data_IF_949446667842
#
_entry.id   IF_949446667842
#
_cell.length_a   1.000
_cell.length_b   1.000
_cell.length_c   1.000
_cell.angle_alpha   90.00
_cell.angle_beta   90.00
_cell.angle_gamma   90.00
#
_symmetry.space_group_name_H-M   'P 1'
#
loop_
_entity.id
_entity.type
_entity.pdbx_description
1 polymer ?
#
# COMPACT_ATOMS: atom_id res chain seq x y z
N UNK A 1 0.28 -9.19 -13.86
CA UNK A 1 -0.51 -9.23 -14.44
C UNK A 1 -2.19 -9.05 -14.44
N UNK A 2 -2.11 -8.98 -12.79
CA UNK A 2 -3.18 -7.92 -12.74
C UNK A 2 -3.17 -6.60 -13.43
N UNK A 3 -2.14 -5.84 -13.60
CA UNK A 3 -2.21 -4.70 -14.11
C UNK A 3 -2.48 -4.34 -15.55
N UNK A 4 -2.35 -6.00 -16.23
CA UNK A 4 -2.83 -6.11 -17.69
C UNK A 4 -4.37 -6.19 -17.81
N UNK A 5 -4.86 -6.72 -16.47
CA UNK A 5 -6.25 -7.41 -16.53
C UNK A 5 -6.73 -6.01 -16.05
N UNK A 6 -6.59 -5.34 -15.58
CA UNK A 6 -6.79 -3.38 -15.24
C UNK A 6 -6.98 -3.34 -16.37
N UNK A 7 -6.06 -2.70 -17.64
CA UNK A 7 -6.00 -2.29 -18.40
C UNK A 7 -7.32 -2.95 -19.49
N UNK A 8 -7.51 -4.33 -19.96
CA UNK A 8 -8.13 -4.93 -20.61
C UNK A 8 -9.52 -4.59 -20.02
N UNK A 9 -9.91 -4.17 -19.05
CA UNK A 9 -11.73 -3.91 -18.29
C UNK A 9 -11.62 -2.25 -18.75
N UNK A 10 -10.43 -1.54 -18.82
CA UNK A 10 -10.81 -0.27 -19.16
C UNK A 10 -10.61 0.13 -20.39
N UNK A 11 -10.42 -0.89 -21.35
CA UNK A 11 -10.71 -0.83 -22.84
C UNK A 11 -12.34 -1.25 -23.45
N UNK A 12 -12.46 -2.10 -22.21
CA UNK A 12 -13.92 -3.15 -22.55
C UNK A 12 -15.12 -2.06 -22.03
N UNK A 13 -14.68 -0.93 -20.79
CA UNK A 13 -15.38 0.57 -20.38
C UNK A 13 -15.45 0.95 -21.72
N UNK A 14 -14.48 1.79 -22.26
CA UNK A 14 -14.17 2.66 -23.53
C UNK A 14 -15.45 2.36 -24.34
N UNK A 15 -15.04 0.76 -24.90
CA UNK A 15 -15.89 0.16 -26.08
C UNK A 15 -17.30 0.44 -25.51
N UNK A 16 -17.80 0.20 -24.42
CA UNK A 16 -19.08 0.02 -24.06
C UNK A 16 -19.40 1.39 -23.99
N UNK A 17 -19.38 2.66 -23.07
CA UNK A 17 -19.76 3.89 -23.20
C UNK A 17 -19.40 4.19 -24.96
N UNK A 18 -19.13 3.94 -25.87
CA UNK A 18 -18.92 4.26 -27.19
C UNK A 18 -19.86 3.59 -28.21
N UNK A 19 -20.32 2.68 -27.62
CA UNK A 19 -21.40 1.50 -27.91
C UNK A 19 -23.08 2.05 -27.53
N UNK A 20 -23.19 2.49 -26.44
CA UNK A 20 -23.91 3.25 -25.48
C UNK A 20 -23.96 4.62 -26.23
N UNK A 21 -23.36 5.54 -26.36
CA UNK A 21 -23.50 7.01 -27.09
C UNK A 21 -23.70 6.79 -28.34
N UNK A 22 -23.38 5.61 -29.50
CA UNK A 22 -23.87 5.40 -30.52
C UNK A 22 -25.22 4.68 -30.69
N UNK A 23 -25.54 4.52 -29.25
CA UNK A 23 -27.52 3.68 -29.68
C UNK A 23 -27.37 2.36 -29.84
N UNK A 24 -25.78 1.81 -29.75
CA UNK A 24 -26.15 0.55 -30.61
C UNK A 24 -25.80 -0.52 -29.60
N UNK A 25 -25.90 -0.29 -27.97
CA UNK A 25 -25.68 -0.83 -26.80
C UNK A 25 -26.75 -0.20 -26.02
N UNK A 26 -26.82 -1.25 -24.32
CA UNK A 26 -27.55 -0.71 -23.66
C UNK A 26 -26.94 0.34 -22.48
N UNK A 27 -27.53 0.65 -21.80
CA UNK A 27 -26.59 1.20 -20.32
C UNK A 27 -26.44 0.26 -19.44
N UNK A 28 -26.46 -0.66 -19.13
CA UNK A 28 -26.48 -1.37 -18.38
C UNK A 28 -25.04 -2.45 -18.78
N UNK A 29 -24.68 -2.29 -20.39
CA UNK A 29 -23.31 -2.74 -20.57
C UNK A 29 -22.37 -1.74 -19.93
N UNK A 30 -22.23 -0.28 -20.08
CA UNK A 30 -21.54 0.58 -19.53
C UNK A 30 -21.55 0.46 -18.08
N UNK A 31 -22.32 0.08 -17.27
CA UNK A 31 -22.42 0.01 -15.47
C UNK A 31 -21.58 -0.73 -15.42
N UNK A 32 -21.82 -2.54 -16.29
CA UNK A 32 -21.11 -4.03 -16.24
C UNK A 32 -19.91 -3.79 -15.69
N UNK A 33 -19.34 -3.05 -17.11
CA UNK A 33 -17.92 -3.03 -17.89
C UNK A 33 -17.09 -1.90 -16.43
N UNK A 34 -17.99 -0.82 -15.65
CA UNK A 34 -17.77 -0.26 -14.82
C UNK A 34 -17.09 -0.73 -13.57
N UNK A 35 -18.29 -1.67 -13.25
CA UNK A 35 -17.92 -2.55 -12.21
C UNK A 35 -16.92 -3.50 -12.14
N UNK A 36 -17.21 -3.90 -13.23
CA UNK A 36 -16.18 -4.95 -13.64
C UNK A 36 -13.96 -4.13 -13.35
N UNK A 37 -14.04 -2.66 -14.09
CA UNK A 37 -13.29 -2.28 -13.93
C UNK A 37 -12.96 -2.03 -12.42
N UNK A 38 -13.78 -1.11 -11.69
CA UNK A 38 -13.47 -1.04 -10.32
C UNK A 38 -13.17 -2.39 -9.52
N UNK A 39 -13.32 -3.93 -9.69
CA UNK A 39 -13.34 -5.45 -8.93
C UNK A 39 -11.41 -4.85 -9.92
N UNK A 40 -11.42 -5.03 -10.82
CA UNK A 40 -10.05 -5.20 -11.10
C UNK A 40 -9.04 -4.38 -10.19
N UNK A 41 -9.32 -2.77 -10.38
CA UNK A 41 -8.65 -2.09 -9.56
C UNK A 41 -8.38 -2.34 -8.17
N UNK A 42 -9.37 -2.76 -7.91
CA UNK A 42 -9.50 -3.06 -6.13
C UNK A 42 -8.25 -4.63 -6.40
N UNK A 43 -8.41 -5.54 -6.71
CA UNK A 43 -7.81 -6.55 -6.67
C UNK A 43 -6.10 -6.05 -6.82
N UNK A 44 -5.75 -5.21 -7.77
CA UNK A 44 -4.94 -4.80 -8.61
C UNK A 44 -4.47 -4.17 -6.73
N UNK A 45 -5.17 -3.38 -6.11
CA UNK A 45 -4.18 -2.51 -4.68
C UNK A 45 -4.04 -3.83 -3.62
N UNK A 46 -5.20 -4.83 -3.86
CA UNK A 46 -5.48 -5.59 -2.56
C UNK A 46 -3.83 -6.94 -2.69
N UNK A 47 -3.28 -7.04 -4.21
CA UNK A 47 -2.13 -7.79 -4.37
C UNK A 47 -0.85 -6.47 -4.01
N UNK A 48 -0.94 -5.69 -4.43
CA UNK A 48 -0.06 -4.63 -3.93
C UNK A 48 0.34 -4.70 -2.43
N UNK A 49 -0.81 -4.27 -1.40
CA UNK A 49 -0.80 -4.56 0.12
C UNK A 49 -0.08 -5.85 0.50
N UNK A 50 -0.73 -7.37 -0.06
CA UNK A 50 -0.09 -8.71 0.25
C UNK A 50 1.19 -8.69 -0.34
N UNK A 51 1.96 -7.78 -1.34
CA UNK A 51 3.22 -7.65 -1.54
C UNK A 51 4.32 -7.12 -0.46
N UNK A 52 3.24 -5.96 0.06
CA UNK A 52 4.49 -4.79 1.07
C UNK A 52 4.08 -5.98 2.34
N UNK A 53 3.10 -6.51 2.79
CA UNK A 53 2.91 -7.29 4.01
C UNK A 53 3.81 -8.70 4.14
N UNK A 54 3.89 -9.40 3.18
CA UNK A 54 4.92 -10.46 2.96
C UNK A 54 6.41 -9.90 2.76
N UNK A 55 6.77 -8.52 2.62
CA UNK A 55 7.81 -7.99 2.60
C UNK A 55 8.00 -7.63 3.96
N UNK A 56 7.31 -7.37 4.84
CA UNK A 56 7.15 -7.02 6.18
C UNK A 56 7.63 -8.32 6.73
N UNK A 57 7.29 -9.32 6.49
CA UNK A 57 6.76 -10.94 7.14
C UNK A 57 8.30 -11.52 6.91
N UNK A 58 8.91 -11.34 5.76
CA UNK A 58 9.97 -11.81 5.45
C UNK A 58 11.16 -10.90 6.47
N UNK A 59 10.92 -9.71 6.24
CA UNK A 59 12.20 -9.06 7.17
C UNK A 59 12.01 -9.65 8.58
N UNK A 60 10.25 -9.40 9.01
CA UNK A 60 10.61 -10.20 10.39
C UNK A 60 11.02 -11.41 10.49
N UNK A 61 11.10 -12.44 10.01
CA UNK A 61 11.61 -13.70 9.56
C UNK A 61 13.15 -14.19 9.42
N UNK A 62 13.79 -13.15 8.90
CA UNK A 62 15.21 -13.16 8.83
C UNK A 62 15.93 -12.22 9.81
N UNK A 63 15.22 -11.98 10.69
CA UNK A 63 15.91 -11.91 12.17
C UNK A 63 15.73 -10.18 12.47
N UNK A 64 15.10 -9.58 11.66
CA UNK A 64 15.21 -7.51 11.67
C UNK A 64 13.68 -7.37 12.86
N UNK A 65 13.72 -7.81 14.07
CA UNK A 65 13.14 -7.13 14.82
C UNK A 65 14.17 -6.34 15.19
N UNK A 66 13.26 -4.25 15.05
CA UNK A 66 14.68 -3.17 15.11
C UNK A 66 15.29 -3.34 16.68
N UNK A 67 16.48 -3.45 16.68
CA UNK A 67 17.15 -3.25 17.50
C UNK A 67 17.22 -1.61 17.48
N UNK A 68 16.58 -0.56 18.00
CA UNK A 68 16.90 0.85 18.27
C UNK A 68 18.14 1.10 18.81
N UNK A 69 18.78 0.93 19.51
CA UNK A 69 19.89 0.92 20.16
C UNK A 69 20.45 -0.37 20.73
N UNK A 70 22.01 -0.38 20.59
CA UNK A 70 22.39 -1.68 20.78
C UNK A 70 22.32 -1.77 22.48
N UNK A 71 21.62 -2.69 22.91
CA UNK A 71 21.35 -3.13 24.56
C UNK A 71 19.94 -3.13 24.48
N UNK A 72 18.93 -2.62 23.87
CA UNK A 72 17.28 -2.77 23.84
C UNK A 72 16.78 -4.61 23.02
N UNK A 73 15.62 -4.74 23.65
CA UNK A 73 15.07 -6.08 23.44
C UNK A 73 14.47 -5.73 22.26
N UNK A 74 14.48 -6.22 20.71
CA UNK A 74 14.15 -5.98 19.54
C UNK A 74 12.47 -5.60 19.44
N UNK A 75 12.16 -4.35 18.70
CA UNK A 75 10.69 -3.72 19.05
C UNK A 75 10.04 -5.01 18.49
N UNK A 76 9.03 -5.04 19.33
CA UNK A 76 7.61 -6.28 18.63
C UNK A 76 7.10 -5.24 16.98
N UNK A 77 6.94 -6.78 16.33
CA UNK A 77 7.35 -6.41 15.06
C UNK A 77 5.83 -5.59 14.52
N UNK A 78 4.84 -5.78 15.73
CA UNK A 78 3.23 -5.09 15.62
C UNK A 78 3.27 -3.71 16.45
N UNK A 79 4.11 -3.63 16.78
CA UNK A 79 3.77 -2.58 17.88
C UNK A 79 3.72 -1.04 17.07
N UNK A 80 2.83 -0.23 17.65
CA UNK A 80 2.65 1.30 16.44
C UNK A 80 3.59 1.84 17.13
N UNK A 81 4.24 2.64 15.79
CA UNK A 81 5.04 3.47 15.52
C UNK A 81 4.59 4.68 16.23
N UNK A 82 5.45 4.94 17.01
CA UNK A 82 4.74 6.41 17.69
C UNK A 82 5.70 7.38 17.00
N UNK A 83 5.43 8.02 15.49
CA UNK A 83 5.97 9.36 15.25
C UNK A 83 6.26 10.48 15.94
N UNK A 84 5.34 10.79 16.79
CA UNK A 84 5.44 11.68 17.54
C UNK A 84 6.37 11.88 18.74
N UNK A 85 6.94 11.07 19.00
CA UNK A 85 8.25 10.52 19.96
C UNK A 85 9.40 11.49 18.98
N UNK A 86 9.65 10.89 17.64
CA UNK A 86 10.81 11.13 16.78
C UNK A 86 11.04 12.55 16.66
N UNK A 87 10.01 13.61 16.99
CA UNK A 87 10.47 15.08 16.84
C UNK A 87 11.13 15.93 17.83
N UNK A 88 11.41 15.08 19.22
CA UNK A 88 12.82 15.96 19.65
C UNK A 88 13.85 15.94 19.00
N UNK A 89 14.44 17.51 18.94
CA UNK A 89 15.70 17.73 18.47
C UNK A 89 16.13 17.62 20.06
N UNK A 90 17.63 16.75 20.25
CA UNK A 90 17.78 16.23 21.27
C UNK A 90 18.72 17.64 22.05
N UNK A 91 18.37 18.39 23.23
CA UNK A 91 19.40 19.35 23.19
C UNK A 91 20.94 19.21 23.24
N UNK A 92 21.74 20.00 22.73
CA UNK A 92 22.99 19.42 22.65
C UNK A 92 23.23 19.36 23.66
N UNK A 93 24.58 18.64 23.79
CA UNK A 93 25.27 17.71 25.15
C UNK A 93 25.72 19.33 25.93
N UNK A 94 25.06 18.97 27.32
CA UNK A 94 25.72 20.05 28.16
C UNK A 94 26.97 19.69 28.36
N UNK A 95 27.97 20.59 27.61
CA UNK A 95 29.61 20.48 27.66
C UNK A 95 29.87 20.79 29.32
N UNK A 96 30.70 19.98 29.64
CA UNK A 96 31.67 19.86 30.82
C UNK A 96 31.41 20.71 32.02
N UNK A 97 31.43 20.20 33.15
CA UNK A 97 32.86 19.18 33.71
C UNK A 97 32.61 19.18 35.08
N UNK A 98 32.65 17.74 35.64
CA UNK A 98 32.89 17.69 36.94
C UNK A 98 34.11 18.52 37.72
N UNK A 99 34.27 19.20 38.59
CA UNK A 99 35.41 20.03 39.24
C UNK A 99 34.62 20.58 40.33
#
# INVERSE_FOLDING_TARGET
ALERNEHAQQRRFDLSDLRYKNGVDSYLSVLTAQTDLYTAQQSLINARLARWTNLVNLYRSLGGGWIERAGETPRAPDAPVDYDKAAAPAPASAAATNG
#
